data_IF_136118031985
#
_entry.id   IF_136118031985
#
_cell.length_a   1.000
_cell.length_b   1.000
_cell.length_c   1.000
_cell.angle_alpha   90.00
_cell.angle_beta   90.00
_cell.angle_gamma   90.00
#
_symmetry.space_group_name_H-M   'P 1'
#
loop_
_entity.id
_entity.type
_entity.pdbx_description
1 polymer ?
#
# COMPACT_ATOMS: atom_id res chain seq x y z
N UNK A 1 39.90 34.65 21.56
CA UNK A 1 38.50 33.96 21.64
C UNK A 1 37.45 34.43 20.61
N UNK A 2 38.05 35.87 19.98
CA UNK A 2 37.28 36.52 18.89
C UNK A 2 37.18 35.93 17.25
N UNK A 3 38.71 35.11 17.27
CA UNK A 3 39.12 34.56 15.79
C UNK A 3 38.34 33.53 15.49
N UNK A 4 38.08 32.59 16.17
CA UNK A 4 37.19 31.36 15.77
C UNK A 4 35.85 31.33 14.87
N UNK A 5 35.11 32.62 15.44
CA UNK A 5 33.90 33.02 15.11
C UNK A 5 33.59 33.74 13.77
N UNK A 6 34.56 33.90 13.25
CA UNK A 6 35.01 34.81 12.08
C UNK A 6 34.99 33.61 10.73
N UNK A 7 35.85 32.40 11.11
CA UNK A 7 35.82 31.38 10.33
C UNK A 7 34.70 30.56 9.69
N UNK A 8 33.73 31.10 11.07
CA UNK A 8 32.20 29.82 10.57
C UNK A 8 31.70 31.01 10.09
N UNK A 9 31.42 31.92 9.77
CA UNK A 9 30.83 33.47 9.34
C UNK A 9 30.01 32.87 7.53
N UNK A 10 30.79 31.99 6.47
CA UNK A 10 30.45 31.84 5.24
C UNK A 10 29.80 30.76 5.34
N UNK A 11 28.76 30.58 5.76
CA UNK A 11 27.38 29.73 5.29
C UNK A 11 27.04 29.33 4.12
N UNK A 12 26.87 31.15 3.27
CA UNK A 12 25.85 30.72 2.25
C UNK A 12 25.90 29.90 1.07
N UNK A 13 27.12 29.09 0.95
CA UNK A 13 27.61 28.43 0.25
C UNK A 13 27.09 26.84 0.50
N UNK A 14 27.94 26.75 1.59
CA UNK A 14 26.95 25.39 2.63
C UNK A 14 25.70 24.87 2.20
N UNK A 15 24.74 26.33 2.92
CA UNK A 15 23.52 26.49 2.75
C UNK A 15 22.82 25.95 1.43
N UNK A 16 23.09 26.16 0.43
CA UNK A 16 22.71 26.15 -1.06
C UNK A 16 22.58 24.45 -1.39
N UNK A 17 24.34 23.89 -1.06
CA UNK A 17 24.27 22.72 -1.39
C UNK A 17 23.56 21.57 -0.55
N UNK A 18 23.62 21.92 0.90
CA UNK A 18 22.45 21.31 1.84
C UNK A 18 21.30 21.41 1.47
N UNK A 19 20.63 22.42 0.82
CA UNK A 19 19.52 22.23 0.56
C UNK A 19 19.28 21.58 -0.93
N UNK A 20 20.13 21.33 -1.77
CA UNK A 20 19.72 20.78 -2.93
C UNK A 20 20.10 19.46 -2.40
N UNK A 21 20.71 18.70 -1.27
CA UNK A 21 20.83 17.43 -1.17
C UNK A 21 20.05 16.41 0.01
N UNK A 22 19.50 17.75 0.70
CA UNK A 22 18.00 17.42 1.64
C UNK A 22 16.70 17.17 0.64
N UNK A 23 16.53 18.22 -0.80
CA UNK A 23 15.81 17.80 -1.58
C UNK A 23 15.66 16.69 -2.28
N UNK A 24 16.70 16.01 -2.74
CA UNK A 24 17.01 14.79 -3.10
C UNK A 24 16.64 13.95 -2.37
N UNK A 25 17.36 14.05 -0.87
CA UNK A 25 16.68 12.57 0.01
C UNK A 25 15.18 12.55 0.10
N UNK A 26 14.47 13.71 0.48
CA UNK A 26 13.17 13.68 0.70
C UNK A 26 12.05 12.88 -0.13
N UNK A 27 12.99 13.46 -1.58
CA UNK A 27 12.08 12.96 -2.84
C UNK A 27 11.98 11.25 -2.88
N UNK A 28 13.64 10.78 -2.54
CA UNK A 28 13.55 9.10 -2.84
C UNK A 28 13.08 8.59 -1.39
N UNK A 29 12.65 9.28 -0.21
CA UNK A 29 12.18 8.88 0.67
C UNK A 29 10.77 8.35 0.23
N UNK A 30 10.22 10.00 -0.06
CA UNK A 30 8.78 9.97 -0.27
C UNK A 30 8.25 8.71 -1.31
N UNK A 31 9.03 8.79 -2.06
CA UNK A 31 9.37 7.89 -3.37
C UNK A 31 8.65 6.39 -3.16
N UNK A 32 9.93 5.76 -2.18
CA UNK A 32 10.29 4.69 -1.42
C UNK A 32 8.73 4.00 -0.79
N UNK A 33 8.21 5.25 -0.22
CA UNK A 33 7.08 4.96 0.71
C UNK A 33 5.93 4.38 0.13
N UNK A 34 5.85 5.59 -1.08
CA UNK A 34 4.66 5.53 -2.12
C UNK A 34 5.00 4.39 -3.20
N UNK A 35 5.75 3.52 -3.27
CA UNK A 35 6.20 2.13 -3.83
C UNK A 35 5.51 1.16 -3.42
N UNK A 36 6.15 1.18 -1.72
CA UNK A 36 5.30 0.19 -0.96
C UNK A 36 3.90 0.28 -0.27
N UNK A 37 3.57 1.57 -0.26
CA UNK A 37 2.23 1.44 0.28
C UNK A 37 1.25 1.26 -1.55
N UNK A 38 1.44 1.56 -2.52
CA UNK A 38 1.05 1.21 -3.70
C UNK A 38 1.05 -0.32 -3.92
N UNK A 39 2.34 -0.91 -3.77
CA UNK A 39 2.44 -2.43 -4.01
C UNK A 39 1.71 -3.58 -2.77
N UNK A 40 1.24 -2.87 -1.72
CA UNK A 40 0.48 -2.81 -0.36
C UNK A 40 -0.73 -3.22 -0.47
N UNK A 41 -1.48 -1.99 -1.48
CA UNK A 41 -3.02 -1.65 -1.74
C UNK A 41 -3.44 -2.50 -3.13
N UNK A 42 -2.45 -2.73 -3.94
CA UNK A 42 -2.68 -3.77 -5.20
C UNK A 42 -2.60 -4.98 -4.34
N UNK A 43 -1.40 -5.44 -3.73
CA UNK A 43 -1.15 -6.59 -3.62
C UNK A 43 -2.85 -7.16 -2.71
N UNK A 44 -3.53 -6.46 -2.07
CA UNK A 44 -4.71 -6.33 -0.85
C UNK A 44 -5.62 -6.77 -1.93
N UNK A 45 -5.26 -6.12 -3.21
CA UNK A 45 -7.09 -5.88 -3.95
C UNK A 45 -6.72 -6.61 -5.46
N UNK A 46 -5.65 -7.14 -5.38
CA UNK A 46 -5.41 -8.48 -6.74
C UNK A 46 -5.06 -9.61 -6.42
N UNK A 47 -4.68 -10.10 -5.18
CA UNK A 47 -4.63 -11.02 -4.12
C UNK A 47 -6.89 -11.13 -4.55
N UNK A 48 -6.91 -11.88 -5.55
CA UNK A 48 -8.02 -12.72 -5.15
C UNK A 48 -8.73 -13.27 -3.93
N UNK A 49 -9.87 -12.99 -3.68
CA UNK A 49 -9.98 -13.00 -2.00
C UNK A 49 -9.78 -14.83 -2.27
N UNK A 50 -9.26 -15.29 -1.17
CA UNK A 50 -8.90 -16.85 -0.68
C UNK A 50 -10.00 -17.06 -0.31
N UNK A 51 -11.24 -17.23 -1.46
CA UNK A 51 -12.60 -18.36 -1.42
C UNK A 51 -11.97 -19.46 -1.07
N UNK A 52 -11.32 -20.01 -0.42
CA UNK A 52 -9.91 -20.91 -0.27
C UNK A 52 -10.23 -22.45 -1.70
N UNK A 53 -9.93 -21.95 -2.52
CA UNK A 53 -9.49 -23.34 -3.83
C UNK A 53 -11.36 -23.50 -4.04
N UNK A 54 -11.96 -23.66 -2.89
CA UNK A 54 -13.29 -24.02 -3.50
C UNK A 54 -14.64 -22.69 -3.23
N UNK A 55 -14.41 -22.36 -4.24
CA UNK A 55 -15.73 -20.87 -4.37
C UNK A 55 -16.93 -21.09 -4.60
N UNK A 56 -17.55 -22.03 -3.17
CA UNK A 56 -19.15 -22.23 -3.77
C UNK A 56 -19.99 -20.91 -3.48
N UNK A 57 -20.49 -21.10 -4.92
CA UNK A 57 -21.61 -19.66 -4.47
C UNK A 57 -23.12 -20.28 -4.91
N UNK A 58 -24.07 -19.46 -4.12
CA UNK A 58 -25.70 -20.14 -3.85
C UNK A 58 -26.11 -19.12 -5.00
N UNK A 59 -26.56 -19.62 -5.64
CA UNK A 59 -27.09 -19.13 -7.07
C UNK A 59 -28.45 -19.10 -7.24
N UNK A 60 -29.63 -19.80 -6.18
CA UNK A 60 -31.34 -20.19 -6.22
C UNK A 60 -31.42 -20.74 -5.09
N UNK A 61 -31.91 -20.78 -3.98
CA UNK A 61 -33.02 -21.19 -3.04
C UNK A 61 -34.45 -20.95 -2.68
N UNK A 62 -35.17 -22.05 -2.72
CA UNK A 62 -36.69 -22.54 -2.36
C UNK A 62 -36.54 -22.88 -1.40
N UNK A 63 -37.64 -22.51 -0.58
CA UNK A 63 -38.24 -23.08 0.89
C UNK A 63 -39.29 -23.53 0.49
N UNK A 64 -39.71 -24.77 -0.54
CA UNK A 64 -40.53 -25.44 -0.88
C UNK A 64 -41.94 -25.53 0.43
N UNK A 65 -41.68 -26.43 1.69
CA UNK A 65 -42.34 -26.17 2.61
C UNK A 65 -41.57 -25.69 4.22
N UNK A 66 -42.48 -25.86 5.39
CA UNK A 66 -41.39 -26.07 6.48
C UNK A 66 -40.51 -27.26 7.04
N UNK A 67 -40.44 -28.41 6.21
CA UNK A 67 -39.38 -29.05 6.75
C UNK A 67 -38.25 -29.54 5.13
N UNK A 68 -38.58 -29.25 4.26
CA UNK A 68 -37.90 -29.26 3.22
C UNK A 68 -37.33 -27.81 2.10
N UNK A 69 -36.19 -27.79 2.12
CA UNK A 69 -35.46 -26.50 1.31
C UNK A 69 -34.96 -27.45 -0.19
N UNK A 70 -34.66 -26.57 -1.47
CA UNK A 70 -34.19 -26.79 -1.78
C UNK A 70 -32.86 -25.85 -2.44
N UNK A 71 -31.68 -26.30 -2.52
CA UNK A 71 -30.78 -25.45 -2.57
C UNK A 71 -30.12 -25.74 -3.83
N UNK A 72 -29.63 -24.85 -4.70
CA UNK A 72 -28.61 -24.61 -5.95
C UNK A 72 -27.22 -24.07 -5.86
N UNK A 73 -26.55 -24.83 -5.76
CA UNK A 73 -24.91 -24.35 -5.28
C UNK A 73 -23.89 -24.64 -6.41
N UNK A 74 -23.45 -23.38 -7.09
CA UNK A 74 -22.46 -23.69 -8.26
C UNK A 74 -20.91 -23.72 -7.68
N UNK A 75 -20.31 -24.87 -8.10
CA UNK A 75 -18.79 -24.64 -7.85
C UNK A 75 -17.80 -23.72 -8.52
N UNK A 76 -17.29 -22.70 -8.27
CA UNK A 76 -16.49 -21.68 -8.67
C UNK A 76 -15.01 -22.10 -8.62
N UNK A 77 -14.95 -22.61 -7.89
CA UNK A 77 -13.29 -22.84 -7.75
C UNK A 77 -12.67 -23.84 -8.68
N UNK A 78 -11.25 -24.16 -8.50
CA UNK A 78 -10.62 -25.24 -9.26
C UNK A 78 -9.60 -25.67 -8.46
#
# INVERSE_FOLDING_TARGET
MKTIKRLFKNKKGIDTILAALLMVVIVVVASVMVYAWSTGLLGSLLVTPNVGKEALNSENYAFTNSTSSTLYIRNTGS
#
